data_IF_487291889366
#
_entry.id   IF_487291889366
#
_cell.length_a   1.000
_cell.length_b   1.000
_cell.length_c   1.000
_cell.angle_alpha   90.00
_cell.angle_beta   90.00
_cell.angle_gamma   90.00
#
_symmetry.space_group_name_H-M   'P 1'
#
loop_
_entity.id
_entity.type
_entity.pdbx_description
1 polymer ?
#
# COMPACT_ATOMS: atom_id res chain seq x y z
N UNK A 1 -1.24 6.49 -18.80
CA UNK A 1 -1.09 4.87 -17.87
C UNK A 1 -1.28 5.76 -16.48
N UNK A 2 -1.53 5.73 -15.94
CA UNK A 2 -1.73 5.54 -14.14
C UNK A 2 -0.89 4.54 -13.37
N UNK A 3 -0.05 5.07 -12.37
CA UNK A 3 0.47 4.36 -11.21
C UNK A 3 0.37 4.90 -10.19
N UNK A 4 0.38 3.44 -9.15
CA UNK A 4 0.13 4.03 -7.51
C UNK A 4 1.03 3.57 -6.92
N UNK A 5 1.59 3.96 -5.41
CA UNK A 5 1.98 3.56 -4.62
C UNK A 5 1.41 3.39 -3.18
N UNK A 6 1.29 2.44 -2.82
CA UNK A 6 -0.04 1.66 -1.20
C UNK A 6 1.08 1.71 -0.28
N UNK A 7 0.06 1.39 0.59
CA UNK A 7 0.45 0.83 1.93
C UNK A 7 -0.27 -0.50 1.94
N UNK A 8 0.21 -1.44 2.87
CA UNK A 8 -0.62 -2.32 2.97
C UNK A 8 -0.81 -2.14 4.42
N UNK A 9 -1.14 -2.87 5.46
CA UNK A 9 -1.07 -3.44 6.95
C UNK A 9 -1.65 -5.20 6.87
N UNK A 10 -1.71 -5.61 8.16
CA UNK A 10 -2.30 -6.84 8.77
C UNK A 10 -3.27 -6.47 9.78
N UNK A 11 -4.40 -7.12 10.20
CA UNK A 11 -5.35 -6.40 11.08
C UNK A 11 -5.18 -6.31 12.30
N UNK A 12 -4.10 -6.22 13.04
CA UNK A 12 -3.74 -5.76 14.34
C UNK A 12 -3.05 -4.07 13.63
N UNK A 13 -2.16 -3.81 12.50
CA UNK A 13 -1.94 -2.70 11.86
C UNK A 13 -0.36 -2.61 12.98
N UNK A 14 0.15 -3.53 12.90
CA UNK A 14 1.27 -3.47 13.31
C UNK A 14 2.49 -3.89 12.01
N UNK A 15 2.22 -4.05 10.81
CA UNK A 15 3.48 -4.57 10.10
C UNK A 15 2.36 -3.59 8.64
N UNK A 16 3.73 -3.17 8.31
CA UNK A 16 3.12 -2.19 7.17
C UNK A 16 4.17 -2.82 5.56
N UNK A 17 3.39 -2.59 4.62
CA UNK A 17 3.77 -2.98 3.55
C UNK A 17 3.77 -2.05 2.17
N UNK A 18 5.00 -1.43 1.37
CA UNK A 18 4.92 -0.79 0.47
C UNK A 18 5.01 -1.04 -0.83
N UNK A 19 4.13 -0.89 -1.55
CA UNK A 19 4.38 -1.56 -3.38
C UNK A 19 4.11 -0.25 -4.24
N UNK A 20 4.27 -0.88 -4.84
CA UNK A 20 4.24 0.31 -6.93
C UNK A 20 3.50 -0.63 -7.34
N UNK A 21 2.81 0.25 -8.22
CA UNK A 21 1.87 -0.58 -9.33
C UNK A 21 1.32 -0.01 -10.14
N UNK A 22 0.88 -0.59 -11.68
CA UNK A 22 -0.09 0.06 -12.09
C UNK A 22 -0.98 -0.69 -12.43
N UNK A 23 -1.87 -0.87 -11.35
CA UNK A 23 -2.98 -1.66 -11.25
C UNK A 23 -3.51 -2.14 -9.90
N UNK A 24 -3.77 -0.72 -9.14
CA UNK A 24 -4.23 -1.35 -7.72
C UNK A 24 -5.04 -1.98 -7.29
N UNK A 25 -6.04 -1.88 -8.23
CA UNK A 25 -7.45 -3.01 -7.51
C UNK A 25 -6.59 -4.48 -7.70
N UNK A 26 -6.21 -4.73 -9.14
CA UNK A 26 -5.80 -6.54 -9.24
C UNK A 26 -4.46 -6.71 -8.48
N UNK A 27 -3.36 -5.49 -8.01
CA UNK A 27 -2.58 -5.94 -7.21
C UNK A 27 -2.97 -6.37 -5.71
N UNK A 28 -3.78 -5.16 -4.86
CA UNK A 28 -4.53 -5.66 -3.83
C UNK A 28 -4.99 -6.80 -3.64
N UNK A 29 -6.05 -7.04 -4.78
CA UNK A 29 -6.84 -8.74 -5.18
C UNK A 29 -5.62 -10.02 -5.00
N UNK A 30 -4.47 -9.69 -5.48
CA UNK A 30 -3.64 -10.85 -5.70
C UNK A 30 -2.95 -10.86 -3.87
N UNK A 31 -2.55 -9.70 -3.43
CA UNK A 31 -2.09 -9.90 -2.14
C UNK A 31 -3.10 -10.23 -1.15
N UNK A 32 -4.90 -10.19 -1.34
CA UNK A 32 -5.69 -10.62 -0.55
C UNK A 32 -5.70 -12.24 -0.81
N UNK A 33 -5.45 -12.95 -1.94
CA UNK A 33 -6.00 -13.97 -2.18
C UNK A 33 -4.78 -14.85 -2.24
N UNK A 34 -3.60 -14.39 -1.61
CA UNK A 34 -2.05 -15.24 -1.38
C UNK A 34 -0.96 -15.52 -2.72
N UNK A 35 -1.69 -14.56 -4.04
CA UNK A 35 -1.29 -15.32 -5.62
C UNK A 35 0.03 -14.26 -5.44
N UNK A 36 0.18 -13.00 -4.40
CA UNK A 36 1.80 -13.00 -4.33
C UNK A 36 2.41 -13.38 -3.37
N UNK A 37 3.68 -13.98 -3.38
CA UNK A 37 4.30 -14.74 -2.62
C UNK A 37 5.03 -13.78 -1.38
N UNK A 38 5.22 -14.32 -0.90
CA UNK A 38 6.75 -13.58 0.21
C UNK A 38 6.30 -12.92 1.21
N UNK A 39 6.10 -11.75 1.57
CA UNK A 39 6.14 -10.57 3.01
C UNK A 39 5.02 -10.76 3.24
N UNK A 40 4.05 -10.00 2.34
CA UNK A 40 2.43 -9.89 2.46
C UNK A 40 1.69 -11.07 2.47
N UNK A 41 2.52 -12.28 2.26
CA UNK A 41 1.81 -13.07 2.52
C UNK A 41 1.86 -13.72 3.80
N UNK A 42 3.18 -13.88 3.91
CA UNK A 42 3.78 -14.44 5.24
C UNK A 42 3.03 -13.46 7.10
N UNK A 43 3.19 -12.34 6.15
CA UNK A 43 2.60 -11.82 7.64
C UNK A 43 0.87 -11.06 7.53
N UNK A 44 -0.40 -12.01 6.48
CA UNK A 44 -0.98 -11.64 6.26
C UNK A 44 -1.63 -9.81 6.25
N UNK A 45 -0.64 -9.72 5.67
CA UNK A 45 -0.39 -7.82 5.10
C UNK A 45 -1.36 -7.52 3.38
N UNK A 46 -2.43 -7.62 4.37
CA UNK A 46 -3.55 -7.46 2.81
C UNK A 46 -4.63 -6.36 3.00
N UNK A 47 -5.24 -5.83 4.47
CA UNK A 47 -5.10 -4.66 4.19
C UNK A 47 -4.83 -2.61 3.24
N UNK A 48 -5.90 -2.75 2.53
CA UNK A 48 -5.15 -1.42 2.31
C UNK A 48 -5.41 -0.29 2.99
N UNK A 49 -4.75 0.87 3.35
CA UNK A 49 -4.74 1.63 4.27
C UNK A 49 -4.06 3.26 3.54
N UNK A 50 -3.93 2.74 2.11
CA UNK A 50 -2.92 4.05 1.63
C UNK A 50 -2.98 3.91 0.76
N UNK A 51 -2.86 5.00 -0.44
CA UNK A 51 -2.51 4.84 -1.89
C UNK A 51 -2.00 6.51 -2.68
N UNK A 52 -1.45 6.85 -3.43
CA UNK A 52 -0.66 8.15 -4.33
C UNK A 52 -1.00 7.39 -5.58
N UNK A 53 -1.61 8.79 -6.15
CA UNK A 53 -1.35 8.78 -8.17
C UNK A 53 -0.56 8.93 -8.31
N UNK A 54 0.11 8.55 -8.99
CA UNK A 54 1.27 9.33 -10.11
C UNK A 54 1.08 8.57 -11.52
N UNK A 55 1.68 9.86 -12.86
CA UNK A 55 1.12 9.90 -14.08
C UNK A 55 2.25 9.05 -14.63
N UNK A 56 3.59 9.02 -13.63
CA UNK A 56 4.89 8.99 -14.57
C UNK A 56 5.20 7.79 -13.35
N UNK A 57 5.77 6.77 -14.43
CA UNK A 57 6.34 5.27 -13.48
C UNK A 57 7.95 5.65 -12.33
N UNK A 58 8.75 6.68 -12.45
CA UNK A 58 9.71 6.72 -12.70
C UNK A 58 9.88 7.42 -11.23
N UNK A 59 8.70 8.66 -11.31
CA UNK A 59 8.14 9.05 -9.82
C UNK A 59 7.25 8.55 -9.08
N UNK A 60 6.66 7.79 -9.17
CA UNK A 60 5.77 6.76 -8.70
C UNK A 60 6.81 5.50 -8.06
N UNK A 61 8.20 5.24 -8.38
CA UNK A 61 9.48 4.17 -8.25
C UNK A 61 10.15 4.88 -7.42
N UNK A 62 10.58 6.49 -7.36
CA UNK A 62 11.15 7.44 -6.28
C UNK A 62 10.35 7.66 -5.11
N UNK A 63 9.03 7.68 -5.16
CA UNK A 63 8.20 8.16 -4.07
C UNK A 63 8.40 6.38 -3.34
N UNK A 64 8.18 5.79 -3.92
CA UNK A 64 8.29 3.95 -3.10
C UNK A 64 9.60 4.01 -2.15
N UNK A 65 10.52 4.24 -2.61
CA UNK A 65 11.90 4.31 -2.12
C UNK A 65 12.07 5.53 -1.03
N UNK A 66 11.57 6.55 -1.37
CA UNK A 66 11.41 7.63 -0.60
C UNK A 66 10.33 6.78 0.89
N UNK A 67 9.55 6.11 0.85
CA UNK A 67 8.87 5.55 1.87
C UNK A 67 9.32 4.45 1.99
N UNK A 68 9.88 3.95 1.79
CA UNK A 68 10.33 2.63 2.57
C UNK A 68 11.46 3.23 3.59
N UNK A 69 12.50 3.88 2.76
CA UNK A 69 13.58 4.21 3.36
C UNK A 69 13.24 5.30 4.59
N UNK A 70 12.07 5.59 4.63
CA UNK A 70 11.69 6.60 5.28
C UNK A 70 11.16 5.94 7.33
N UNK A 71 11.28 6.67 8.59
CA UNK A 71 10.74 6.14 9.44
C UNK A 71 9.14 6.01 9.46
N UNK A 72 8.70 4.84 10.59
CA UNK A 72 7.71 4.17 10.61
C UNK A 72 6.88 5.26 10.90
N UNK A 73 6.76 6.29 11.77
CA UNK A 73 6.33 7.04 12.42
C UNK A 73 5.49 8.12 11.18
N UNK A 74 6.84 8.66 10.01
CA UNK A 74 6.30 9.59 8.99
C UNK A 74 5.20 8.48 8.32
N UNK A 75 5.16 7.20 8.04
CA UNK A 75 4.49 6.44 7.50
C UNK A 75 3.00 6.11 7.94
N UNK A 76 2.83 6.21 9.64
CA UNK A 76 1.50 6.12 10.08
C UNK A 76 1.20 7.82 10.21
N UNK A 77 2.02 9.24 9.86
CA UNK A 77 1.51 10.18 9.43
C UNK A 77 0.40 10.44 8.50
N UNK A 78 0.83 9.92 7.65
CA UNK A 78 0.47 9.49 6.40
C UNK A 78 -0.66 8.46 6.31
N UNK A 79 -0.65 7.40 6.71
CA UNK A 79 -1.85 6.99 6.70
C UNK A 79 -2.74 7.90 7.90
N UNK A 80 -2.46 7.99 9.05
CA UNK A 80 -3.45 9.16 9.78
C UNK A 80 -4.18 10.33 8.95
N UNK A 81 -2.94 11.09 8.19
CA UNK A 81 -3.64 11.81 7.35
C UNK A 81 -4.57 11.91 5.98
N UNK A 82 -4.84 10.49 5.69
CA UNK A 82 -5.75 9.76 4.38
C UNK A 82 -6.47 9.16 4.87
N UNK A 83 -6.36 8.53 5.75
CA UNK A 83 -7.12 7.35 6.21
C UNK A 83 -7.32 7.43 7.87
N UNK A 84 -7.66 7.85 8.77
CA UNK A 84 -7.26 7.87 10.19
C UNK A 84 -8.22 6.86 10.71
N UNK A 85 -9.38 6.30 10.34
CA UNK A 85 -9.53 5.10 11.12
C UNK A 85 -9.10 3.93 10.49
N UNK A 86 -7.94 3.93 9.82
CA UNK A 86 -7.15 2.70 9.28
C UNK A 86 -8.52 1.60 8.17
N UNK A 87 -9.21 2.24 7.76
CA UNK A 87 -10.58 1.39 7.43
C UNK A 87 -9.65 0.61 5.83
N UNK A 88 -10.42 -0.53 5.50
CA UNK A 88 -10.25 -1.21 4.38
C UNK A 88 -10.54 -0.19 3.62
N UNK A 89 -9.33 0.21 2.03
CA UNK A 89 -9.63 1.02 0.95
C UNK A 89 -10.45 0.10 -0.21
N UNK A 90 -10.21 -1.14 -0.44
CA UNK A 90 -9.94 -1.86 -1.48
C UNK A 90 -11.42 -1.62 -1.97
N UNK A 91 -12.15 -1.72 -1.02
CA UNK A 91 -14.07 -1.97 -1.14
C UNK A 91 -13.80 -0.44 -2.22
N UNK A 92 -13.25 0.53 -2.17
CA UNK A 92 -13.75 1.98 -2.26
C UNK A 92 -12.93 1.97 -4.12
N UNK A 93 -12.24 1.30 -4.65
CA UNK A 93 -11.70 0.98 -5.65
C UNK A 93 -12.45 1.16 -6.93
N UNK A 94 -13.67 0.86 -6.58
CA UNK A 94 -14.77 0.39 -7.74
C UNK A 94 -14.42 -0.84 -8.72
#
# INVERSE_FOLDING_TARGET
MHYYVYILTNATHTVLYIGVTNDLKRRVHEHKTGLHPGFTRKYNTNKLVYWELFIDIKTAIEREKQLKSGSRQKKLGLINGFNPEWQELFDTLG
#
